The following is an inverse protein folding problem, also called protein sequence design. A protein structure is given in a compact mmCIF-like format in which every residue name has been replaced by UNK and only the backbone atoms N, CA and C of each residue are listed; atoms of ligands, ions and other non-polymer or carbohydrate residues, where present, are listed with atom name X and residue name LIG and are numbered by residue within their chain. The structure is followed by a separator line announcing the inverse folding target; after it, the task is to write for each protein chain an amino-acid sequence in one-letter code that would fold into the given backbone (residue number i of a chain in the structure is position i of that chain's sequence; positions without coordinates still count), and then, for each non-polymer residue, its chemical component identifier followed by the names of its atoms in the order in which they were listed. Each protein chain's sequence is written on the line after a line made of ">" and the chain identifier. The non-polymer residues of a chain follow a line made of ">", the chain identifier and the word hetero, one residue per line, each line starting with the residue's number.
data_IF_040286984728
#
_entry.id   IF_040286984728
#
_cell.length_a   1.000
_cell.length_b   1.000
_cell.length_c   1.000
_cell.angle_alpha   90.00
_cell.angle_beta   90.00
_cell.angle_gamma   90.00
#
_symmetry.space_group_name_H-M   'P 1'
#
loop_
_entity.id
_entity.type
_entity.pdbx_description
1 polymer ?
#
# COMPACT_ATOMS: atom_id res chain seq x y z
N UNK A 1 -62.31 11.60 12.14
CA UNK A 1 -60.56 11.51 11.55
C UNK A 1 -60.50 12.81 10.48
N UNK A 2 -59.83 14.02 11.34
CA UNK A 2 -59.60 14.96 10.56
C UNK A 2 -59.06 14.75 9.53
N UNK A 3 -59.55 15.63 8.42
CA UNK A 3 -58.39 15.92 7.30
C UNK A 3 -56.94 16.19 7.20
N UNK A 4 -57.03 17.43 8.47
CA UNK A 4 -55.77 17.76 8.71
C UNK A 4 -54.74 16.58 9.42
N UNK A 5 -55.38 15.86 9.92
CA UNK A 5 -54.50 14.34 10.45
C UNK A 5 -54.33 13.76 9.72
N UNK A 6 -55.14 13.68 8.43
CA UNK A 6 -54.39 12.60 7.60
C UNK A 6 -53.04 13.11 6.68
N UNK A 7 -53.72 14.63 6.24
CA UNK A 7 -52.66 15.45 5.93
C UNK A 7 -51.46 15.41 6.67
N UNK A 8 -51.14 16.07 7.54
CA UNK A 8 -50.11 15.90 8.54
C UNK A 8 -49.37 14.65 8.54
N UNK A 9 -49.88 13.39 9.02
CA UNK A 9 -49.33 12.13 9.33
C UNK A 9 -48.82 11.74 7.54
N UNK A 10 -49.14 11.82 6.53
CA UNK A 10 -48.62 11.81 5.33
C UNK A 10 -47.25 12.58 5.08
N UNK A 11 -46.96 13.96 4.84
CA UNK A 11 -46.17 14.61 5.62
C UNK A 11 -45.17 14.73 6.31
N UNK A 12 -45.17 14.37 7.39
CA UNK A 12 -44.54 13.61 8.63
C UNK A 12 -43.87 12.51 8.20
N UNK A 13 -44.48 11.20 7.46
CA UNK A 13 -43.78 10.35 6.92
C UNK A 13 -42.95 10.25 5.86
N UNK A 14 -43.17 11.45 4.78
CA UNK A 14 -42.59 11.49 3.96
C UNK A 14 -41.46 12.41 3.91
N UNK A 15 -41.50 13.34 4.98
CA UNK A 15 -39.96 14.18 5.51
C UNK A 15 -38.95 13.09 6.27
N UNK A 16 -39.92 11.58 7.46
CA UNK A 16 -39.50 11.25 7.95
C UNK A 16 -37.90 10.60 7.06
N UNK A 17 -38.71 9.55 5.84
CA UNK A 17 -37.95 8.94 4.89
C UNK A 17 -36.84 9.57 3.93
N UNK A 18 -37.41 10.75 3.75
CA UNK A 18 -36.19 12.22 3.42
C UNK A 18 -34.78 12.59 4.43
N UNK A 19 -35.77 12.81 5.61
CA UNK A 19 -34.53 12.88 6.52
C UNK A 19 -34.04 12.03 7.44
N UNK A 20 -33.99 10.73 7.29
CA UNK A 20 -33.47 9.36 7.55
C UNK A 20 -32.17 9.06 6.78
N UNK A 21 -32.60 9.37 5.26
CA UNK A 21 -31.39 8.71 4.69
C UNK A 21 -30.11 9.68 4.74
N UNK A 22 -30.67 11.20 4.92
CA UNK A 22 -29.81 12.14 5.44
C UNK A 22 -28.81 12.70 6.20
N UNK A 23 -29.32 12.19 7.58
CA UNK A 23 -28.98 11.93 8.58
C UNK A 23 -28.02 10.71 9.42
N UNK A 24 -28.64 9.49 8.17
CA UNK A 24 -27.50 8.15 8.47
C UNK A 24 -26.16 8.43 7.67
N UNK A 25 -26.06 9.66 6.50
CA UNK A 25 -24.96 9.53 5.59
C UNK A 25 -24.49 10.31 6.07
N UNK A 26 -24.85 11.46 7.17
CA UNK A 26 -23.69 12.66 7.81
C UNK A 26 -23.64 11.96 9.16
N UNK A 27 -24.23 10.58 9.65
CA UNK A 27 -24.00 10.35 10.99
C UNK A 27 -22.61 9.11 10.35
N UNK A 28 -22.77 8.47 9.47
CA UNK A 28 -21.66 7.53 8.88
C UNK A 28 -19.98 8.70 8.67
N UNK A 29 -20.25 9.50 7.69
CA UNK A 29 -19.64 10.34 6.94
C UNK A 29 -18.94 11.14 8.72
N UNK A 30 -19.68 11.58 9.39
CA UNK A 30 -18.95 12.03 10.93
C UNK A 30 -18.36 10.47 11.28
N UNK A 31 -18.50 9.67 11.59
CA UNK A 31 -18.32 8.58 12.07
C UNK A 31 -16.18 8.37 11.93
N UNK A 32 -16.54 8.11 10.26
CA UNK A 32 -15.90 8.16 9.50
C UNK A 32 -14.40 9.38 9.62
N UNK A 33 -14.52 10.28 9.55
CA UNK A 33 -13.78 11.33 9.97
C UNK A 33 -13.62 11.34 11.67
N UNK A 34 -14.44 11.09 12.45
CA UNK A 34 -13.66 10.63 14.11
C UNK A 34 -12.76 9.92 13.73
N UNK A 35 -13.13 8.59 13.51
CA UNK A 35 -12.09 7.78 13.34
C UNK A 35 -10.40 8.48 13.15
N UNK A 36 -10.55 8.99 11.53
CA UNK A 36 -9.39 9.29 11.29
C UNK A 36 -8.52 10.30 12.14
N UNK A 37 -9.74 11.41 12.82
CA UNK A 37 -8.52 11.95 13.92
C UNK A 37 -8.32 11.49 15.05
N UNK A 38 -8.61 10.43 15.51
CA UNK A 38 -8.23 9.79 16.38
C UNK A 38 -6.67 9.38 16.37
N UNK A 39 -6.54 8.42 15.27
CA UNK A 39 -5.80 7.91 14.06
C UNK A 39 -4.68 9.24 14.29
N UNK A 40 -4.63 10.47 13.90
CA UNK A 40 -4.10 11.57 13.31
C UNK A 40 -3.65 11.94 14.72
N UNK A 41 -4.44 12.06 15.81
CA UNK A 41 -3.94 12.63 17.03
C UNK A 41 -2.74 11.81 17.54
N UNK A 42 -2.81 9.45 17.35
CA UNK A 42 -1.74 9.07 17.86
C UNK A 42 -0.69 9.11 17.01
N UNK A 43 -0.61 9.45 15.32
CA UNK A 43 0.33 9.84 15.05
C UNK A 43 1.14 11.13 14.83
N UNK A 44 0.26 12.21 16.07
CA UNK A 44 1.12 13.51 16.32
C UNK A 44 2.28 13.55 17.23
N UNK A 45 2.59 11.94 17.49
CA UNK A 45 2.77 11.59 18.53
C UNK A 45 4.19 11.13 18.35
N UNK A 46 4.16 10.56 17.14
CA UNK A 46 5.00 9.68 16.33
C UNK A 46 5.56 10.36 15.16
N UNK A 47 6.67 11.05 15.00
CA UNK A 47 7.12 11.63 14.13
C UNK A 47 7.26 10.86 12.93
N UNK A 48 6.22 10.21 12.02
CA UNK A 48 5.52 9.75 10.78
C UNK A 48 6.44 10.98 9.93
N UNK A 49 8.05 10.19 9.78
CA UNK A 49 8.50 11.29 8.18
C UNK A 49 7.78 10.86 7.26
N UNK A 50 6.70 12.23 7.44
CA UNK A 50 6.50 12.43 5.99
C UNK A 50 7.58 12.40 4.64
N UNK A 51 6.85 11.74 3.88
CA UNK A 51 8.36 11.42 2.86
C UNK A 51 7.81 12.79 1.87
N UNK A 52 8.40 14.01 2.42
CA UNK A 52 7.93 14.96 1.00
C UNK A 52 8.82 14.15 0.30
N UNK A 53 8.08 14.00 -0.70
CA UNK A 53 8.04 13.71 -2.03
C UNK A 53 7.93 14.98 -2.71
N UNK A 54 9.45 15.53 -3.02
CA UNK A 54 9.32 16.80 -4.39
C UNK A 54 9.13 15.97 -5.35
N UNK A 55 8.11 16.85 -5.89
CA UNK A 55 7.70 16.37 -7.10
C UNK A 55 8.72 16.72 -8.47
N UNK A 56 9.46 15.88 -8.32
CA UNK A 56 10.69 15.60 -9.84
C UNK A 56 10.10 14.45 -10.31
N UNK A 57 9.79 14.73 -11.70
CA UNK A 57 9.28 13.77 -12.33
C UNK A 57 9.86 12.56 -12.33
N UNK A 58 10.53 11.43 -11.46
CA UNK A 58 10.84 10.46 -11.29
C UNK A 58 9.50 9.94 -11.16
N UNK A 59 9.09 8.94 -12.06
CA UNK A 59 8.55 7.41 -12.44
C UNK A 59 7.71 7.37 -11.39
N UNK A 60 6.70 6.58 -10.95
CA UNK A 60 5.95 6.01 -9.33
C UNK A 60 6.83 5.11 -9.33
N UNK A 61 7.56 4.96 -8.05
CA UNK A 61 8.58 4.05 -6.94
C UNK A 61 6.97 3.10 -7.39
N UNK A 62 7.03 2.01 -7.67
CA UNK A 62 6.01 1.12 -7.40
C UNK A 62 6.01 0.59 -5.97
N UNK A 63 4.94 0.22 -4.91
CA UNK A 63 5.15 -0.38 -3.70
C UNK A 63 6.13 -1.84 -4.16
N UNK A 64 7.09 -1.88 -3.48
CA UNK A 64 7.66 -3.48 -3.50
C UNK A 64 6.89 -4.36 -2.93
N UNK A 65 5.94 -4.81 -4.04
CA UNK A 65 5.26 -5.72 -4.14
C UNK A 65 6.08 -6.68 -3.82
N UNK A 66 5.82 -7.54 -2.49
CA UNK A 66 6.41 -9.12 -2.28
C UNK A 66 7.39 -9.32 -3.59
N UNK A 67 8.49 -9.36 -3.42
CA UNK A 67 9.06 -9.68 -5.25
C UNK A 67 9.11 -11.12 -5.15
N UNK A 68 8.14 -12.14 -5.81
CA UNK A 68 8.18 -13.51 -5.97
C UNK A 68 9.95 -13.45 -6.05
N UNK A 69 10.58 -14.77 -5.44
CA UNK A 69 11.62 -14.98 -5.79
C UNK A 69 12.16 -14.88 -7.13
N UNK A 70 13.31 -14.75 -8.00
CA UNK A 70 13.67 -15.11 -8.83
C UNK A 70 13.66 -16.44 -9.24
N UNK A 71 13.98 -17.33 -8.42
CA UNK A 71 14.02 -18.74 -9.06
C UNK A 71 12.08 -19.43 -9.27
N UNK A 72 11.49 -18.85 -8.68
CA UNK A 72 10.25 -18.91 -9.02
C UNK A 72 9.69 -18.45 -10.24
N UNK A 73 10.05 -17.20 -10.56
CA UNK A 73 9.99 -16.59 -11.52
C UNK A 73 10.23 -17.34 -12.64
N UNK A 74 11.42 -17.43 -12.76
CA UNK A 74 12.42 -18.21 -13.84
C UNK A 74 12.63 -19.82 -13.85
N UNK A 75 11.59 -19.99 -13.40
CA UNK A 75 11.61 -21.39 -12.70
C UNK A 75 12.80 -22.30 -12.78
N UNK A 76 14.19 -22.22 -12.04
CA UNK A 76 14.98 -22.64 -11.99
C UNK A 76 15.05 -24.07 -11.56
N UNK A 77 15.75 -25.17 -12.27
CA UNK A 77 15.99 -26.33 -11.53
C UNK A 77 16.60 -26.37 -9.94
N UNK A 78 16.21 -27.48 -9.20
CA UNK A 78 16.98 -27.58 -7.93
C UNK A 78 18.49 -27.27 -7.68
N UNK A 79 19.37 -27.86 -8.88
CA UNK A 79 20.31 -27.90 -8.95
C UNK A 79 21.22 -26.54 -9.05
N UNK A 80 20.25 -25.63 -9.76
CA UNK A 80 20.47 -24.76 -10.01
C UNK A 80 20.21 -23.49 -8.66
N UNK A 81 19.21 -23.94 -7.73
CA UNK A 81 18.72 -22.97 -6.60
C UNK A 81 19.88 -23.61 -5.53
N UNK A 82 20.69 -24.68 -5.15
CA UNK A 82 21.52 -25.10 -4.61
C UNK A 82 22.43 -23.78 -4.44
N UNK A 83 23.26 -23.49 -5.40
CA UNK A 83 24.27 -22.55 -5.79
C UNK A 83 23.76 -21.07 -6.24
N UNK A 84 22.67 -20.27 -5.52
CA UNK A 84 22.25 -19.37 -5.88
C UNK A 84 22.14 -18.58 -4.79
N UNK A 85 22.70 -17.35 -4.61
CA UNK A 85 22.95 -16.64 -3.26
C UNK A 85 21.62 -16.38 -3.02
N UNK A 86 20.69 -15.91 -3.98
CA UNK A 86 19.44 -14.99 -3.90
C UNK A 86 18.46 -16.00 -3.23
N UNK A 87 18.65 -17.17 -3.22
CA UNK A 87 17.93 -18.57 -2.65
C UNK A 87 18.92 -18.73 -0.98
N UNK A 88 19.73 -18.35 -0.55
CA UNK A 88 20.49 -18.38 0.59
C UNK A 88 19.99 -17.25 1.64
N UNK A 89 19.44 -16.17 0.44
CA UNK A 89 18.73 -14.94 1.23
C UNK A 89 17.45 -14.42 0.63
N UNK A 90 16.19 -15.21 0.83
CA UNK A 90 15.06 -15.19 0.76
C UNK A 90 14.30 -13.43 0.66
N UNK A 91 14.97 -12.66 2.03
CA UNK A 91 14.55 -11.45 2.44
C UNK A 91 15.10 -10.72 0.97
N UNK A 92 16.08 -11.01 0.65
CA UNK A 92 16.60 -10.01 -0.06
C UNK A 92 16.51 -10.04 -1.37
N UNK A 93 16.69 -8.99 -2.42
CA UNK A 93 16.26 -8.74 -4.00
C UNK A 93 16.87 -9.98 -4.74
N UNK A 94 16.90 -10.71 -5.34
CA UNK A 94 18.03 -11.50 -5.98
C UNK A 94 19.32 -11.07 -6.39
N UNK A 95 19.31 -9.84 -7.01
CA UNK A 95 20.02 -9.05 -7.52
C UNK A 95 21.01 -8.40 -6.34
N UNK A 96 20.45 -7.98 -5.42
CA UNK A 96 21.52 -7.85 -4.38
C UNK A 96 22.09 -8.76 -3.63
N UNK A 97 21.50 -10.10 -3.59
CA UNK A 97 22.18 -11.41 -3.24
C UNK A 97 23.26 -11.55 -3.87
N UNK A 98 23.38 -11.58 -5.13
CA UNK A 98 24.09 -11.84 -6.44
C UNK A 98 25.46 -10.54 -6.12
N UNK A 99 24.66 -9.43 -6.16
CA UNK A 99 25.80 -7.83 -5.97
C UNK A 99 26.82 -8.65 -4.71
N UNK A 100 26.20 -8.78 -3.48
CA UNK A 100 26.94 -9.16 -2.50
C UNK A 100 27.72 -10.30 -2.68
N UNK A 101 27.62 -11.66 -3.24
CA UNK A 101 27.96 -12.38 -3.05
C UNK A 101 29.51 -12.30 -4.56
N UNK A 102 28.87 -12.00 -5.52
CA UNK A 102 30.12 -11.75 -6.91
C UNK A 102 30.71 -10.09 -6.65
N UNK A 103 30.34 -9.73 -5.99
CA UNK A 103 30.81 -7.87 -5.73
C UNK A 103 30.41 -7.16 -7.33
N UNK A 104 29.63 -7.86 -8.36
CA UNK A 104 29.00 -6.44 -9.54
C UNK A 104 27.99 -7.32 -9.84
N UNK A 105 27.45 -6.23 -10.66
CA UNK A 105 26.09 -6.76 -11.36
C UNK A 105 26.62 -7.09 -12.20
N UNK A 106 26.34 -8.81 -12.77
CA UNK A 106 26.80 -9.41 -13.91
C UNK A 106 25.51 -8.70 -15.11
N UNK A 107 25.51 -8.65 -16.53
CA UNK A 107 24.60 -8.10 -17.53
C UNK A 107 23.33 -8.69 -17.48
N UNK A 108 23.21 -9.85 -17.12
CA UNK A 108 22.24 -11.22 -16.97
C UNK A 108 21.12 -10.39 -15.58
N UNK A 109 21.73 -9.46 -14.85
CA UNK A 109 20.64 -9.14 -13.86
C UNK A 109 20.38 -7.50 -14.43
N UNK A 110 21.00 -6.74 -15.22
CA UNK A 110 20.42 -5.57 -16.03
C UNK A 110 19.50 -6.01 -17.60
N UNK A 111 19.45 -7.19 -17.58
CA UNK A 111 18.37 -7.32 -19.03
C UNK A 111 17.24 -8.08 -18.09
N UNK A 112 17.17 -8.28 -16.69
CA UNK A 112 15.86 -9.06 -15.88
C UNK A 112 15.12 -7.72 -15.51
N UNK A 113 13.27 -8.38 -15.64
CA UNK A 113 12.24 -7.79 -15.42
C UNK A 113 12.05 -7.63 -13.96
N UNK A 114 12.94 -8.05 -13.27
CA UNK A 114 13.22 -8.26 -11.61
C UNK A 114 14.09 -7.39 -10.73
N UNK A 115 14.66 -6.46 -12.11
CA UNK A 115 16.01 -5.33 -11.50
C UNK A 115 15.62 -4.08 -12.09
N UNK A 116 15.61 -3.89 -10.51
CA UNK A 116 15.00 -2.45 -10.21
C UNK A 116 16.16 -1.30 -10.33
N UNK A 117 17.46 -1.67 -10.53
CA UNK A 117 18.50 -0.62 -10.83
C UNK A 117 18.85 0.40 -10.05
N UNK A 118 17.91 0.16 -8.84
CA UNK A 118 18.46 0.86 -7.66
C UNK A 118 19.40 0.42 -6.90
N UNK A 119 21.25 0.50 -6.84
CA UNK A 119 21.86 0.32 -5.88
C UNK A 119 21.45 0.36 -4.78
N UNK A 120 21.39 -0.41 -3.99
CA UNK A 120 20.62 -0.51 -2.81
C UNK A 120 22.14 0.05 -2.18
N UNK A 121 21.76 1.78 -1.53
CA UNK A 121 22.73 2.34 -1.08
C UNK A 121 22.83 1.48 0.64
N UNK A 122 23.95 0.84 0.46
CA UNK A 122 24.56 -0.09 1.68
C UNK A 122 24.60 1.35 2.81
N UNK A 123 24.77 0.73 3.92
CA UNK A 123 24.88 1.42 5.08
C UNK A 123 24.62 1.90 6.07
N UNK A 124 23.98 1.22 7.10
CA UNK A 124 23.38 1.82 8.48
C UNK A 124 23.26 0.81 9.11
N UNK A 125 23.97 0.93 10.15
CA UNK A 125 24.64 -0.22 10.74
C UNK A 125 23.69 -1.02 11.76
#
# INVERSE_FOLDING_TARGET
>A
MNEFQATTVLVALFALRCIAPMVLMAVIGYGMKRLVAHWEAEEAGQPHPHPTIPLTLAAPARPAKRALPCWLVKNCDPQTREGCPAYANPSLACWVARLRADGQVTARCTGCELYSGATALAAGD
#
